data_IF_479562945564
#
_entry.id   IF_479562945564
#
_cell.length_a   1.000
_cell.length_b   1.000
_cell.length_c   1.000
_cell.angle_alpha   90.00
_cell.angle_beta   90.00
_cell.angle_gamma   90.00
#
_symmetry.space_group_name_H-M   'P 1'
#
loop_
_entity.id
_entity.type
_entity.pdbx_description
1 polymer ?
#
# COMPACT_ATOMS: atom_id res chain seq x y z
N UNK A 1 27.16 -0.47 38.67
CA UNK A 1 26.27 -1.29 37.77
C UNK A 1 24.90 -0.94 37.60
N UNK A 2 24.11 -0.72 37.08
CA UNK A 2 25.06 -0.72 35.33
C UNK A 2 23.24 -1.88 34.52
N UNK A 3 22.45 -1.47 34.03
CA UNK A 3 21.47 -1.98 32.63
C UNK A 3 19.97 -2.08 33.28
N UNK A 4 19.21 -2.23 32.86
CA UNK A 4 18.33 -1.48 31.77
C UNK A 4 16.77 -2.00 32.06
N UNK A 5 15.89 -1.18 32.06
CA UNK A 5 15.22 -0.91 30.76
C UNK A 5 14.71 -1.94 30.09
N UNK A 6 13.41 -2.84 29.82
CA UNK A 6 12.45 -2.39 28.79
C UNK A 6 10.78 -2.66 29.39
N UNK A 7 10.03 -1.85 28.97
CA UNK A 7 8.71 -1.68 28.70
C UNK A 7 8.61 -2.55 27.52
N UNK A 8 7.66 -3.47 27.69
CA UNK A 8 6.59 -4.48 26.21
C UNK A 8 5.37 -3.78 26.47
N UNK A 9 5.46 -2.66 26.19
CA UNK A 9 3.96 -2.22 25.29
C UNK A 9 4.09 -3.35 24.09
N UNK A 10 3.25 -3.83 23.98
CA UNK A 10 3.04 -4.61 23.04
C UNK A 10 2.08 -3.77 21.56
N UNK A 11 2.43 -3.01 21.13
CA UNK A 11 2.09 -2.24 19.66
C UNK A 11 1.20 -2.80 19.07
N UNK A 12 -0.13 -2.63 19.30
CA UNK A 12 -1.01 -3.63 18.35
C UNK A 12 -0.91 -2.88 16.78
N UNK A 13 -0.07 -3.89 15.99
CA UNK A 13 -0.19 -3.93 14.80
C UNK A 13 -1.41 -3.10 14.01
N UNK A 14 -1.76 -2.11 13.12
CA UNK A 14 -2.41 -1.33 12.92
C UNK A 14 -1.99 -1.23 11.34
N UNK A 15 -2.59 -1.02 10.25
CA UNK A 15 -2.22 -0.40 9.19
C UNK A 15 -2.64 0.94 9.67
N UNK A 16 -1.67 1.83 9.62
CA UNK A 16 -1.54 3.34 10.17
C UNK A 16 -2.51 3.61 8.52
N UNK A 17 -3.93 3.94 9.00
CA UNK A 17 -4.54 4.49 8.28
C UNK A 17 -3.84 5.98 7.65
N UNK A 18 -3.71 5.90 6.34
CA UNK A 18 -2.06 7.06 6.02
C UNK A 18 -0.97 6.20 5.08
N UNK A 19 -0.80 5.16 5.64
CA UNK A 19 0.47 4.83 4.82
C UNK A 19 0.63 4.93 3.31
N UNK A 20 1.41 5.23 2.76
CA UNK A 20 2.06 5.78 1.65
C UNK A 20 3.09 5.07 1.22
N UNK A 21 2.87 4.06 -0.07
CA UNK A 21 3.18 3.04 -0.26
C UNK A 21 4.12 3.63 -1.99
N UNK A 22 5.39 3.48 -1.82
CA UNK A 22 5.91 4.01 -3.41
C UNK A 22 6.71 2.72 -3.82
N UNK A 23 5.67 1.73 -4.22
CA UNK A 23 5.79 0.53 -4.85
C UNK A 23 5.61 -0.20 -5.73
N UNK A 24 5.40 0.96 -6.97
CA UNK A 24 4.54 0.69 -8.30
C UNK A 24 5.87 0.06 -8.75
N UNK A 25 5.44 -1.40 -9.11
CA UNK A 25 6.33 -1.80 -10.21
C UNK A 25 6.06 -2.07 -11.54
N UNK A 26 4.94 -1.83 -12.04
CA UNK A 26 4.91 -1.89 -13.47
C UNK A 26 3.32 -0.99 -13.76
N UNK A 27 2.91 -0.90 -15.28
CA UNK A 27 1.73 -0.31 -15.74
C UNK A 27 1.48 -1.00 -17.34
N UNK A 28 0.29 -1.61 -16.79
CA UNK A 28 -0.54 -2.37 -18.37
C UNK A 28 -1.74 -1.73 -18.72
N UNK A 29 -2.12 -1.23 -19.51
CA UNK A 29 -3.02 -0.72 -19.84
C UNK A 29 -3.37 0.19 -18.45
N UNK A 30 -5.12 0.07 -18.30
CA UNK A 30 -5.78 0.71 -17.06
C UNK A 30 -4.93 -0.02 -15.72
N UNK A 31 -4.01 -1.23 -15.45
CA UNK A 31 -3.79 -1.55 -14.50
C UNK A 31 -2.49 -1.13 -13.75
N UNK A 32 -2.16 -1.30 -12.73
CA UNK A 32 -0.91 -0.66 -12.07
C UNK A 32 -0.52 -2.08 -11.14
N UNK A 33 0.60 -2.36 -11.23
CA UNK A 33 1.06 -3.41 -10.33
C UNK A 33 1.91 -2.94 -9.12
N UNK A 34 1.64 -3.03 -8.12
CA UNK A 34 2.42 -2.85 -6.91
C UNK A 34 3.14 -4.00 -6.48
N UNK A 35 4.35 -3.70 -6.09
CA UNK A 35 4.90 -4.87 -5.19
C UNK A 35 5.14 -4.15 -3.72
N UNK A 36 5.66 -5.15 -2.94
CA UNK A 36 5.91 -5.10 -1.59
C UNK A 36 4.90 -4.63 -0.70
N UNK A 37 3.46 -4.70 -1.23
CA UNK A 37 2.41 -4.12 -0.28
C UNK A 37 2.14 -4.69 1.15
N UNK A 38 2.60 -5.94 1.29
CA UNK A 38 2.52 -6.41 3.17
C UNK A 38 3.49 -5.60 4.04
N UNK A 39 2.30 -5.15 4.77
CA UNK A 39 3.48 -4.29 6.66
C UNK A 39 3.88 -5.53 6.58
N UNK A 40 4.71 -4.95 7.54
CA UNK A 40 5.81 -5.82 8.18
C UNK A 40 5.54 -7.58 8.31
N UNK A 41 6.94 -8.46 8.30
CA UNK A 41 6.52 -9.49 8.60
C UNK A 41 6.29 -9.54 10.09
N UNK A 42 4.77 -10.06 10.23
CA UNK A 42 4.15 -10.54 11.38
C UNK A 42 2.88 -11.68 11.36
N UNK A 43 2.69 -12.10 12.13
CA UNK A 43 1.48 -12.88 11.91
C UNK A 43 0.33 -11.97 12.03
N UNK A 44 0.15 -10.67 12.42
CA UNK A 44 -1.42 -9.73 12.20
C UNK A 44 -1.09 -9.10 10.52
N UNK A 45 -0.40 -8.86 9.56
CA UNK A 45 -0.27 -8.89 8.66
C UNK A 45 -1.03 -9.61 8.04
N UNK A 46 -1.16 -10.92 7.69
CA UNK A 46 -2.49 -11.48 6.93
C UNK A 46 -3.75 -10.65 7.40
N UNK A 47 -3.66 -9.90 8.19
CA UNK A 47 -5.39 -9.37 8.76
C UNK A 47 -5.26 -7.91 8.21
N UNK A 48 -4.26 -7.08 8.26
CA UNK A 48 -3.65 -5.85 7.68
C UNK A 48 -2.91 -5.50 6.58
N UNK A 49 -3.13 -6.35 5.25
CA UNK A 49 -2.97 -6.26 4.18
C UNK A 49 -3.82 -5.93 3.17
N UNK A 50 -3.52 -5.47 2.06
CA UNK A 50 -4.47 -4.71 0.61
C UNK A 50 -6.04 -6.03 0.67
N UNK A 51 -6.78 -5.63 0.49
CA UNK A 51 -7.81 -6.38 0.48
C UNK A 51 -8.11 -6.24 -1.57
N UNK A 52 -8.89 -7.73 -1.30
CA UNK A 52 -9.59 -7.93 -2.99
C UNK A 52 -10.94 -6.50 -2.83
N UNK A 53 -11.05 -5.95 -3.98
CA UNK A 53 -12.11 -4.42 -3.86
C UNK A 53 -11.91 -3.37 -3.32
N UNK A 54 -10.78 -3.02 -2.32
CA UNK A 54 -10.08 -2.06 -1.54
C UNK A 54 -10.27 -0.87 -2.34
N UNK A 55 -10.63 0.23 -1.88
CA UNK A 55 -10.54 1.37 -2.81
C UNK A 55 -9.27 1.69 -2.17
N UNK A 56 -8.43 2.89 -3.37
CA UNK A 56 -6.75 3.13 -2.82
C UNK A 56 -7.00 4.56 -3.73
N UNK A 57 -6.07 5.83 -3.10
CA UNK A 57 -5.89 6.75 -3.22
C UNK A 57 -4.19 6.32 -3.97
N UNK A 58 -4.19 7.24 -5.41
CA UNK A 58 -3.10 7.57 -6.06
C UNK A 58 -2.73 8.39 -6.56
N UNK A 59 -1.61 9.13 -5.70
CA UNK A 59 -0.85 10.16 -5.54
C UNK A 59 0.02 10.85 -7.13
N UNK A 60 0.08 11.48 -7.99
CA UNK A 60 0.98 11.34 -8.68
C UNK A 60 2.19 12.25 -8.48
N UNK A 61 3.59 12.21 -9.05
CA UNK A 61 4.00 13.18 -9.34
C UNK A 61 4.07 14.91 -9.12
N UNK A 62 2.90 15.42 -10.09
CA UNK A 62 2.57 16.06 -10.15
C UNK A 62 1.48 17.03 -9.30
N UNK A 63 1.39 16.28 -8.05
CA UNK A 63 0.11 16.12 -6.62
C UNK A 63 -1.13 16.12 -7.14
N UNK A 64 -1.39 15.69 -8.40
CA UNK A 64 -2.76 15.20 -8.80
C UNK A 64 -3.05 14.19 -8.07
N UNK A 65 -4.05 13.59 -7.84
CA UNK A 65 -4.67 12.19 -7.31
C UNK A 65 -5.82 11.75 -7.78
N UNK A 66 -5.54 9.99 -8.26
CA UNK A 66 -6.80 9.39 -8.92
C UNK A 66 -6.96 8.11 -7.80
N UNK A 67 -8.45 7.48 -8.20
CA UNK A 67 -8.62 6.50 -7.37
C UNK A 67 -8.21 5.25 -8.13
N UNK A 68 -8.22 4.44 -7.41
CA UNK A 68 -8.20 3.00 -7.99
C UNK A 68 -8.65 1.65 -6.94
N UNK A 69 -9.23 0.40 -7.50
CA UNK A 69 -10.09 -0.54 -6.60
C UNK A 69 -8.50 -1.72 -6.93
N UNK A 70 -8.26 -2.13 -5.95
CA UNK A 70 -7.65 -3.84 -5.91
C UNK A 70 -8.34 -4.95 -6.84
N UNK A 71 -7.87 -5.33 -7.40
CA UNK A 71 -8.05 -6.27 -8.59
C UNK A 71 -7.65 -7.80 -8.01
N UNK A 72 -6.55 -8.07 -7.20
CA UNK A 72 -5.89 -8.86 -6.76
C UNK A 72 -4.98 -8.55 -5.90
N UNK A 73 -4.40 -9.81 -5.10
CA UNK A 73 -3.18 -9.75 -4.05
C UNK A 73 -2.71 -11.20 -4.26
N UNK A 74 -1.74 -11.45 -4.30
CA UNK A 74 -0.61 -12.43 -4.52
C UNK A 74 0.40 -12.05 -3.89
N UNK A 75 0.26 -12.89 -2.48
CA UNK A 75 1.79 -12.78 -1.57
C UNK A 75 2.03 -11.46 -1.61
N UNK A 76 2.69 -10.63 -1.75
CA UNK A 76 2.98 -9.52 -1.81
C UNK A 76 3.12 -8.60 -2.92
N UNK A 77 2.48 -8.69 -3.76
CA UNK A 77 1.95 -8.15 -5.08
C UNK A 77 0.31 -7.87 -5.32
N UNK A 78 -0.02 -6.69 -5.27
CA UNK A 78 -1.43 -5.95 -5.76
C UNK A 78 -1.71 -5.59 -7.43
N UNK A 79 -2.31 -6.32 -7.55
CA UNK A 79 -3.11 -5.59 -9.20
C UNK A 79 -4.06 -4.35 -8.93
N UNK A 80 -4.08 -3.18 -9.16
CA UNK A 80 -4.99 -1.77 -8.75
C UNK A 80 -5.14 -1.52 -10.49
N UNK A 81 -6.65 -1.51 -10.50
CA UNK A 81 -7.63 -1.08 -11.70
C UNK A 81 -7.12 0.42 -11.08
N UNK A 82 -6.87 1.84 -12.12
CA UNK A 82 -6.77 2.80 -12.11
C UNK A 82 -8.45 3.81 -13.21
N UNK A 83 -9.30 4.40 -12.12
CA UNK A 83 -10.40 4.13 -12.56
C UNK A 83 -10.34 5.83 -13.52
N UNK A 84 -9.29 6.82 -13.35
CA UNK A 84 -9.09 8.03 -14.12
C UNK A 84 -7.68 7.79 -15.08
N UNK A 85 -7.52 6.43 -15.51
CA UNK A 85 -6.65 6.50 -16.54
C UNK A 85 -5.16 6.01 -15.37
N UNK A 86 -3.89 5.60 -16.37
CA UNK A 86 -2.63 5.41 -15.62
C UNK A 86 -1.52 6.21 -16.31
N UNK A 87 -1.85 7.62 -17.35
CA UNK A 87 -1.17 8.27 -17.65
C UNK A 87 -0.49 9.17 -16.55
N UNK A 88 1.09 8.81 -16.58
CA UNK A 88 2.00 10.03 -15.60
C UNK A 88 1.92 8.95 -14.43
N UNK A 89 1.57 8.03 -14.06
CA UNK A 89 2.03 6.93 -13.08
C UNK A 89 3.13 6.64 -13.29
N UNK A 90 4.25 6.51 -11.89
CA UNK A 90 5.85 6.23 -12.39
C UNK A 90 6.03 5.73 -11.23
N UNK A 91 7.55 4.87 -11.08
CA UNK A 91 7.36 4.22 -10.10
C UNK A 91 8.57 5.35 -9.03
N UNK A 92 8.65 6.21 -9.33
CA UNK A 92 9.90 7.30 -8.37
C UNK A 92 8.64 8.40 -7.74
N UNK A 93 7.77 8.69 -8.16
CA UNK A 93 7.56 10.19 -7.13
C UNK A 93 5.23 9.63 -7.23
N UNK A 94 5.35 8.36 -7.47
CA UNK A 94 3.72 8.38 -7.13
C UNK A 94 3.87 7.63 -5.86
N UNK A 95 2.74 7.79 -4.90
CA UNK A 95 2.75 7.49 -3.68
C UNK A 95 0.88 6.48 -3.76
N UNK A 96 0.70 5.46 -3.19
CA UNK A 96 -0.51 4.76 -2.76
C UNK A 96 -0.43 4.70 -1.57
N UNK A 97 -2.08 4.94 -1.50
CA UNK A 97 -2.60 4.79 -0.31
C UNK A 97 -3.68 3.99 -0.41
N UNK A 98 -3.80 2.94 0.69
CA UNK A 98 -5.39 1.74 1.03
C UNK A 98 -5.67 2.83 2.20
N UNK A 99 -7.27 2.79 1.66
CA UNK A 99 -8.23 3.01 2.62
C UNK A 99 -8.89 2.32 3.64
N UNK A 100 -8.75 1.06 3.54
CA UNK A 100 -8.83 0.45 4.47
C UNK A 100 -10.23 -0.46 4.16
N UNK A 101 -11.16 0.43 3.33
CA UNK A 101 -12.51 -0.02 3.27
C UNK A 101 -12.85 -1.37 2.71
#
# INVERSE_FOLDING_TARGET
MGKAENNHNMEEGTLEIGMEYRTVSGVAGPLVILDKVKASSGFLAHYLGPKYQEIVNIRLGDGTTRRGQVLEVDGEKAVVQVFEGTSGIDNKYTTVQFTGE
#
